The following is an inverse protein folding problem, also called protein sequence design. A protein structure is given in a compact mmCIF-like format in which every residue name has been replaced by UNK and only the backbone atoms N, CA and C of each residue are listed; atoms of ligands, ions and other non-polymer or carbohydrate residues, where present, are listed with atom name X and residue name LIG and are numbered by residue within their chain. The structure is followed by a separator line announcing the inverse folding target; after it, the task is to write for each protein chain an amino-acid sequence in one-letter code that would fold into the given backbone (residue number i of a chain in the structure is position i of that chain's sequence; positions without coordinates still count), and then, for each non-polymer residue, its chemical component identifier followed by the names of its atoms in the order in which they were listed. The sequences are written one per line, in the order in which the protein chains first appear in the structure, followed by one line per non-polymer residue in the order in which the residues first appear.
data_IF_952238347622
#
_entry.id   IF_952238347622
#
_cell.length_a   1.000
_cell.length_b   1.000
_cell.length_c   1.000
_cell.angle_alpha   90.00
_cell.angle_beta   90.00
_cell.angle_gamma   90.00
#
_symmetry.space_group_name_H-M   'P 1'
#
loop_
_entity.id
_entity.type
_entity.pdbx_description
1 polymer ?
#
# COMPACT_ATOMS: atom_id res chain seq x y z
N UNK A 1 -56.57 -26.75 -17.06
CA UNK A 1 -56.03 -27.10 -17.18
C UNK A 1 -54.44 -26.06 -17.36
N UNK A 2 -54.63 -24.94 -17.84
CA UNK A 2 -53.28 -24.40 -18.44
C UNK A 2 -52.90 -23.40 -17.29
N UNK A 3 -53.49 -22.59 -15.87
CA UNK A 3 -52.79 -22.00 -15.40
C UNK A 3 -52.00 -22.25 -14.08
N UNK A 4 -52.25 -24.07 -13.90
CA UNK A 4 -51.47 -24.55 -13.03
C UNK A 4 -50.12 -25.01 -14.16
N UNK A 5 -50.07 -25.17 -15.59
CA UNK A 5 -49.00 -24.99 -15.65
C UNK A 5 -47.89 -23.56 -16.04
N UNK A 6 -48.59 -22.59 -16.06
CA UNK A 6 -48.29 -21.14 -15.90
C UNK A 6 -47.73 -21.00 -14.61
N UNK A 7 -48.54 -21.15 -13.34
CA UNK A 7 -47.34 -21.04 -12.00
C UNK A 7 -46.59 -21.99 -11.79
N UNK A 8 -46.59 -23.10 -12.36
CA UNK A 8 -45.09 -23.85 -11.95
C UNK A 8 -43.73 -23.94 -13.26
N UNK A 9 -43.90 -23.00 -13.97
CA UNK A 9 -43.36 -22.19 -15.16
C UNK A 9 -42.58 -20.80 -14.59
N UNK A 10 -43.53 -20.13 -13.67
CA UNK A 10 -42.87 -18.96 -12.87
C UNK A 10 -42.12 -19.34 -11.91
N UNK A 11 -42.75 -20.46 -10.83
CA UNK A 11 -42.13 -20.55 -9.90
C UNK A 11 -40.68 -21.33 -10.07
N UNK A 12 -40.77 -22.28 -10.78
CA UNK A 12 -39.14 -22.72 -11.18
C UNK A 12 -38.29 -21.85 -12.06
N UNK A 13 -38.80 -20.60 -12.60
CA UNK A 13 -38.02 -19.58 -13.30
C UNK A 13 -36.97 -19.43 -12.30
N UNK A 14 -37.99 -18.28 -10.92
CA UNK A 14 -37.60 -17.69 -9.92
C UNK A 14 -36.74 -18.49 -9.06
N UNK A 15 -36.82 -19.49 -9.08
CA UNK A 15 -35.74 -20.27 -7.89
C UNK A 15 -34.30 -20.38 -8.83
N UNK A 16 -34.58 -20.68 -10.20
CA UNK A 16 -32.73 -20.63 -11.12
C UNK A 16 -32.21 -19.26 -10.97
N UNK A 17 -33.17 -18.16 -11.24
CA UNK A 17 -32.75 -16.40 -11.32
C UNK A 17 -32.00 -16.64 -9.88
N UNK A 18 -32.49 -17.19 -8.59
CA UNK A 18 -31.90 -16.99 -6.88
C UNK A 18 -30.76 -18.00 -6.86
N UNK A 19 -30.84 -18.93 -7.43
CA UNK A 19 -29.62 -19.87 -7.78
C UNK A 19 -28.69 -19.47 -8.31
N UNK A 20 -28.70 -19.10 -9.44
CA UNK A 20 -27.96 -17.65 -10.55
C UNK A 20 -27.19 -16.78 -9.63
N UNK A 21 -27.65 -16.06 -8.78
CA UNK A 21 -27.64 -14.85 -7.73
C UNK A 21 -26.56 -15.11 -6.78
N UNK A 22 -26.97 -16.58 -6.25
CA UNK A 22 -26.33 -17.19 -4.87
C UNK A 22 -24.69 -17.56 -5.34
N UNK A 23 -25.03 -17.97 -6.19
CA UNK A 23 -23.52 -18.39 -7.58
C UNK A 23 -22.83 -17.48 -7.57
N UNK A 24 -23.29 -16.76 -8.26
CA UNK A 24 -22.52 -15.26 -9.03
C UNK A 24 -22.01 -14.71 -7.38
N UNK A 25 -22.85 -14.76 -6.01
CA UNK A 25 -22.27 -14.08 -4.86
C UNK A 25 -21.00 -14.56 -4.25
N UNK A 26 -21.17 -16.52 -4.38
CA UNK A 26 -20.00 -17.18 -3.51
C UNK A 26 -18.74 -17.12 -4.56
N UNK A 27 -19.00 -16.80 -6.08
CA UNK A 27 -17.78 -16.58 -7.17
C UNK A 27 -17.16 -15.14 -6.57
N UNK A 28 -18.11 -14.32 -6.57
CA UNK A 28 -17.63 -12.72 -6.54
C UNK A 28 -16.85 -13.00 -4.87
N UNK A 29 -17.35 -13.26 -3.97
CA UNK A 29 -16.58 -13.40 -2.48
C UNK A 29 -15.21 -14.63 -2.47
N UNK A 30 -15.56 -15.44 -3.52
CA UNK A 30 -13.55 -16.52 -4.02
C UNK A 30 -12.80 -15.49 -4.59
N UNK A 31 -13.29 -14.52 -5.70
CA UNK A 31 -12.31 -13.44 -6.51
C UNK A 31 -12.02 -12.44 -5.32
N UNK A 32 -12.42 -12.21 -4.18
CA UNK A 32 -12.18 -10.96 -3.14
C UNK A 32 -11.32 -11.90 -1.75
N UNK A 33 -11.37 -13.29 -1.74
CA UNK A 33 -10.69 -13.77 -0.91
C UNK A 33 -9.52 -14.45 -1.61
N UNK A 34 -9.54 -14.97 -2.57
CA UNK A 34 -8.02 -14.95 -3.23
C UNK A 34 -6.94 -14.13 -4.12
N UNK A 35 -7.65 -12.60 -3.80
CA UNK A 35 -6.53 -11.35 -3.47
C UNK A 35 -6.09 -11.56 -2.57
N UNK A 36 -6.77 -11.72 -1.21
CA UNK A 36 -6.14 -11.77 0.13
C UNK A 36 -5.33 -12.86 0.20
N UNK A 37 -5.54 -13.74 -0.28
CA UNK A 37 -4.42 -14.99 -0.12
C UNK A 37 -2.89 -14.62 -1.21
N UNK A 38 -3.27 -13.96 -2.14
CA UNK A 38 -2.44 -13.75 -3.23
C UNK A 38 -1.26 -12.89 -2.03
N UNK A 39 -1.59 -11.82 -1.67
CA UNK A 39 -0.51 -11.29 -0.84
C UNK A 39 -0.34 -11.84 0.47
N UNK A 40 -0.82 -12.90 1.21
CA UNK A 40 -0.14 -13.52 1.84
C UNK A 40 1.03 -14.45 1.35
N UNK A 41 1.01 -15.23 0.27
CA UNK A 41 1.82 -16.26 -0.28
C UNK A 41 3.40 -15.38 -0.34
N UNK A 42 2.99 -13.91 -0.86
CA UNK A 42 4.02 -13.35 -1.12
C UNK A 42 4.99 -13.14 0.27
N UNK A 43 4.78 -12.95 1.41
CA UNK A 43 5.35 -13.08 2.66
C UNK A 43 6.36 -14.06 3.03
N UNK A 44 6.06 -15.37 1.86
CA UNK A 44 7.03 -16.99 2.93
C UNK A 44 8.53 -16.72 1.95
N UNK A 45 8.54 -15.52 1.07
CA UNK A 45 9.94 -15.69 0.21
C UNK A 45 10.69 -14.73 1.14
N UNK A 46 12.15 -15.14 1.51
CA UNK A 46 12.87 -14.68 2.73
C UNK A 46 12.62 -13.25 2.38
N UNK A 47 12.68 -12.53 3.79
CA UNK A 47 12.21 -11.17 3.61
C UNK A 47 13.43 -10.91 3.36
N UNK A 48 13.42 -9.53 2.52
CA UNK A 48 15.23 -8.61 1.70
C UNK A 48 15.69 -7.99 2.78
N UNK A 49 14.34 -7.29 3.74
CA UNK A 49 14.42 -6.31 4.48
C UNK A 49 13.31 -6.77 6.11
N UNK A 50 14.09 -6.40 7.17
CA UNK A 50 13.47 -5.99 8.28
C UNK A 50 12.51 -5.31 8.45
N UNK A 51 11.64 -5.34 9.38
CA UNK A 51 10.47 -5.04 9.54
C UNK A 51 10.97 -3.34 10.93
N UNK A 52 12.10 -3.66 11.18
CA UNK A 52 12.82 -2.74 12.02
C UNK A 52 12.73 -0.87 11.20
N UNK A 53 12.27 0.04 11.95
CA UNK A 53 12.11 1.09 11.05
C UNK A 53 13.25 2.06 10.96
N UNK A 54 14.75 1.76 12.06
CA UNK A 54 16.22 2.32 11.40
C UNK A 54 16.73 1.22 10.53
N UNK A 55 16.68 0.19 10.69
CA UNK A 55 17.10 -0.46 9.67
C UNK A 55 16.09 -0.27 8.07
N UNK A 56 15.08 0.13 7.94
CA UNK A 56 14.53 0.53 7.25
C UNK A 56 14.75 1.74 6.42
N UNK A 57 15.29 3.38 6.78
CA UNK A 57 15.16 4.18 7.18
C UNK A 57 16.98 3.81 6.48
N UNK A 58 17.68 2.88 6.92
CA UNK A 58 19.49 2.80 6.69
C UNK A 58 19.06 2.26 5.13
N UNK A 59 18.29 1.15 4.58
CA UNK A 59 17.94 0.56 3.36
C UNK A 59 17.79 1.48 2.34
N UNK A 60 16.80 2.43 2.88
CA UNK A 60 16.26 3.37 2.02
C UNK A 60 17.70 4.60 1.46
N UNK A 61 18.54 4.74 2.28
CA UNK A 61 19.06 5.59 1.99
C UNK A 61 20.70 4.30 1.52
N UNK A 62 20.51 2.93 1.70
CA UNK A 62 21.76 2.83 0.75
C UNK A 62 22.16 2.67 -0.39
N UNK A 63 23.03 2.51 -1.08
CA UNK A 63 23.15 2.65 -2.63
C UNK A 63 23.51 1.09 -3.21
N UNK A 64 23.27 0.14 -2.35
CA UNK A 64 23.50 -1.21 -3.10
C UNK A 64 22.00 -1.69 -3.46
N UNK A 65 20.81 -0.94 -3.21
CA UNK A 65 19.60 -1.68 -3.35
C UNK A 65 19.34 -0.82 -4.96
N UNK A 66 18.79 -1.66 -5.42
CA UNK A 66 18.01 -0.67 -6.85
C UNK A 66 16.83 -0.77 -6.13
N UNK A 67 16.35 0.67 -7.55
CA UNK A 67 14.86 1.05 -7.54
C UNK A 67 13.81 -0.02 -7.25
N UNK A 68 13.96 -0.98 -7.86
CA UNK A 68 12.93 -2.29 -7.65
C UNK A 68 12.82 -3.08 -6.28
N UNK A 69 14.25 -2.57 -5.24
CA UNK A 69 14.49 -3.34 -4.30
C UNK A 69 13.94 -2.03 -3.09
N UNK A 70 14.09 -0.87 -3.73
CA UNK A 70 13.57 0.26 -2.77
C UNK A 70 11.99 0.42 -2.93
N UNK A 71 11.46 -0.67 -4.03
CA UNK A 71 9.92 -0.12 -4.40
C UNK A 71 9.26 -1.41 -3.51
N UNK A 72 9.87 -2.66 -3.70
CA UNK A 72 9.63 -3.47 -2.00
C UNK A 72 9.97 -3.23 -0.51
N UNK A 73 10.73 -2.46 -0.63
CA UNK A 73 11.47 -1.78 0.83
C UNK A 73 9.66 -0.57 0.84
N UNK A 74 9.81 0.07 0.05
CA UNK A 74 8.33 0.76 -0.23
C UNK A 74 7.24 0.17 0.47
N UNK A 75 6.52 -0.72 -0.21
CA UNK A 75 5.33 -1.35 -0.04
C UNK A 75 5.35 -2.22 1.52
N UNK A 76 6.70 -2.51 1.74
CA UNK A 76 6.50 -3.09 3.48
C UNK A 76 6.57 -2.05 4.37
N UNK A 77 7.38 -0.47 4.06
CA UNK A 77 6.93 -0.09 5.10
C UNK A 77 5.84 0.55 5.25
N UNK A 78 4.94 0.78 4.10
CA UNK A 78 3.50 1.33 4.42
C UNK A 78 2.82 0.40 5.03
N UNK A 79 2.69 -1.25 4.92
CA UNK A 79 2.13 -1.92 5.80
C UNK A 79 2.41 -2.37 6.44
N UNK A 80 3.64 -2.16 7.21
CA UNK A 80 3.94 -1.84 8.47
C UNK A 80 4.27 -0.79 9.27
N UNK A 81 4.31 0.32 8.79
CA UNK A 81 4.75 1.62 9.73
C UNK A 81 3.27 3.39 9.34
N UNK A 82 2.27 2.88 9.74
CA UNK A 82 1.70 3.32 9.74
C UNK A 82 1.65 5.06 10.40
N UNK A 83 1.19 6.02 10.28
CA UNK A 83 1.32 7.55 10.65
C UNK A 83 0.23 7.45 11.89
N UNK A 84 -0.49 6.89 11.51
CA UNK A 84 -1.98 7.26 12.20
C UNK A 84 -2.80 8.48 12.16
N UNK A 85 -3.37 9.21 13.19
CA UNK A 85 -3.83 10.33 13.16
C UNK A 85 -3.43 11.48 13.68
N UNK A 86 -2.99 12.44 13.54
CA UNK A 86 -2.76 13.84 13.61
C UNK A 86 -3.57 14.45 14.61
N UNK A 87 -3.29 14.69 15.71
CA UNK A 87 -3.78 14.87 17.38
C UNK A 87 -3.57 16.12 17.73
N UNK A 88 -2.40 16.45 17.22
CA UNK A 88 -1.91 17.71 17.56
C UNK A 88 -0.79 18.68 16.50
N UNK A 89 -0.54 19.98 16.48
CA UNK A 89 -0.29 20.64 15.85
C UNK A 89 1.69 20.44 15.77
N UNK A 90 2.13 19.60 16.17
CA UNK A 90 3.21 19.26 16.79
C UNK A 90 3.58 17.93 16.08
N UNK A 91 4.77 17.53 15.88
CA UNK A 91 4.95 16.08 15.56
C UNK A 91 5.17 15.74 16.87
N UNK A 92 5.15 14.49 16.84
CA UNK A 92 5.55 13.46 17.62
C UNK A 92 7.33 12.56 17.23
N UNK A 93 8.24 12.81 18.06
CA UNK A 93 8.83 11.86 17.19
C UNK A 93 8.66 10.30 16.89
N UNK A 94 8.17 10.14 17.17
CA UNK A 94 7.25 8.73 16.71
C UNK A 94 7.04 8.33 15.20
N UNK A 95 6.32 9.63 14.91
CA UNK A 95 6.00 10.07 13.35
C UNK A 95 7.18 10.83 12.61
N UNK A 96 7.85 11.71 13.00
CA UNK A 96 9.32 12.22 12.41
C UNK A 96 10.04 11.42 12.31
N UNK A 97 10.33 10.41 12.79
CA UNK A 97 11.53 9.03 12.75
C UNK A 97 10.79 8.28 11.27
N UNK A 98 9.38 8.13 10.88
CA UNK A 98 8.54 7.64 9.62
C UNK A 98 8.64 8.56 9.33
N UNK A 99 8.51 9.87 9.34
CA UNK A 99 8.67 10.55 8.17
C UNK A 99 10.21 10.88 7.38
N UNK A 100 11.48 10.37 8.27
CA UNK A 100 12.54 10.52 7.90
C UNK A 100 12.56 9.11 7.10
N UNK A 101 11.54 8.41 6.58
CA UNK A 101 12.05 7.32 5.88
C UNK A 101 11.77 7.58 4.65
N UNK A 102 10.51 8.74 4.33
CA UNK A 102 10.58 9.49 3.19
C UNK A 102 11.44 10.15 2.72
N UNK A 103 12.11 11.29 3.99
CA UNK A 103 12.82 12.09 3.12
C UNK A 103 14.60 10.98 2.63
N UNK A 104 14.64 9.88 3.59
CA UNK A 104 16.03 9.31 3.27
C UNK A 104 15.48 8.34 1.82
N UNK A 105 14.33 7.85 1.38
CA UNK A 105 14.39 7.66 -0.16
C UNK A 105 14.61 8.40 -0.78
N UNK A 106 13.81 9.71 -0.61
CA UNK A 106 13.77 10.58 -1.77
C UNK A 106 15.33 11.56 -1.85
N UNK A 107 16.48 11.31 -0.77
CA UNK A 107 17.49 11.59 -1.29
C UNK A 107 18.38 10.45 -1.58
N UNK A 108 17.68 9.14 -2.09
CA UNK A 108 18.55 8.02 -2.73
C UNK A 108 18.46 8.06 -4.26
N UNK A 109 19.76 8.82 -4.50
CA UNK A 109 19.66 8.39 -6.33
C UNK A 109 19.01 7.13 -6.78
N UNK A 110 19.43 6.07 -6.50
CA UNK A 110 18.77 5.05 -6.86
C UNK A 110 17.15 4.79 -6.69
N UNK A 111 16.98 5.58 -6.04
CA UNK A 111 15.28 6.04 -6.01
C UNK A 111 14.40 6.71 -7.25
N UNK A 112 14.04 5.49 -8.07
CA UNK A 112 13.26 6.79 -8.84
C UNK A 112 12.29 7.48 -8.73
N UNK A 113 12.03 8.63 -9.54
CA UNK A 113 10.87 9.34 -9.32
C UNK A 113 9.70 9.07 -8.97
N UNK A 114 9.03 7.54 -9.58
CA UNK A 114 8.46 6.92 -9.69
C UNK A 114 8.03 6.52 -8.24
N UNK A 115 9.13 5.40 -7.93
CA UNK A 115 8.98 4.77 -6.14
C UNK A 115 9.09 6.34 -5.46
N UNK A 116 9.53 7.17 -5.65
CA UNK A 116 9.07 8.35 -4.37
C UNK A 116 7.99 9.22 -4.60
N UNK A 117 7.29 8.91 -5.49
CA UNK A 117 5.62 9.45 -5.94
C UNK A 117 5.23 8.46 -5.46
N UNK A 118 5.56 7.14 -5.66
CA UNK A 118 4.37 5.92 -4.74
C UNK A 118 4.64 6.10 -3.41
N UNK A 119 5.44 6.06 -3.01
CA UNK A 119 5.48 6.09 -1.56
C UNK A 119 4.94 7.26 -0.76
N UNK A 120 4.79 8.91 -1.59
CA UNK A 120 4.05 10.03 -1.34
C UNK A 120 2.63 9.82 -1.43
N UNK A 121 1.98 9.39 -2.08
CA UNK A 121 1.03 8.55 -2.46
C UNK A 121 0.43 8.03 -1.78
N UNK A 122 0.88 6.69 -0.91
CA UNK A 122 0.52 5.53 -0.46
C UNK A 122 0.16 6.31 1.16
N UNK A 123 1.16 6.97 1.21
CA UNK A 123 1.41 7.44 2.97
C UNK A 123 0.18 8.74 2.50
N UNK A 124 0.26 9.26 1.98
CA UNK A 124 -1.41 10.41 1.60
C UNK A 124 -2.61 9.97 1.67
N UNK A 125 -2.85 8.70 1.09
CA UNK A 125 -3.71 7.89 1.44
C UNK A 125 -4.14 7.34 2.55
N UNK A 126 -2.96 6.45 3.35
CA UNK A 126 -3.48 6.04 4.66
C UNK A 126 -3.43 6.86 5.86
N UNK A 127 -2.77 8.25 5.65
CA UNK A 127 -2.67 9.54 6.45
C UNK A 127 -2.74 10.79 6.02
N UNK A 128 -4.34 10.95 5.64
CA UNK A 128 -4.69 12.14 4.69
C UNK A 128 -4.20 13.32 5.72
N UNK A 129 -3.98 13.05 7.18
CA UNK A 129 -4.33 13.88 8.12
C UNK A 129 -2.27 15.01 7.93
N UNK A 130 -0.92 14.31 7.65
CA UNK A 130 -0.23 14.23 7.63
C UNK A 130 0.41 14.72 5.66
N UNK A 131 -0.52 15.31 5.24
CA UNK A 131 -0.44 15.73 3.55
C UNK A 131 1.12 16.77 3.61
N UNK A 132 0.98 18.00 4.05
CA UNK A 132 1.93 19.02 4.56
C UNK A 132 3.12 18.17 4.73
N UNK A 133 3.11 17.31 5.77
CA UNK A 133 4.74 17.07 6.46
C UNK A 133 5.34 16.13 5.77
N UNK A 134 4.00 14.52 5.02
CA UNK A 134 4.64 13.90 3.90
C UNK A 134 5.64 14.91 2.37
N UNK A 135 4.76 15.92 1.69
CA UNK A 135 5.25 16.37 0.95
C UNK A 135 6.57 17.37 1.86
N UNK A 136 6.63 17.91 2.94
CA UNK A 136 7.93 18.37 3.41
C UNK A 136 8.95 17.73 3.59
N UNK A 137 8.95 16.85 3.70
CA UNK A 137 10.01 15.83 3.88
C UNK A 137 10.59 15.18 2.99
N UNK A 138 9.31 15.08 2.02
CA UNK A 138 9.97 14.22 0.11
C UNK A 138 10.90 15.27 -0.24
N UNK A 139 10.36 16.49 0.24
CA UNK A 139 11.22 17.78 -0.42
C UNK A 139 12.67 18.18 0.00
N UNK A 140 12.55 18.07 1.37
CA UNK A 140 13.74 17.93 1.95
C UNK A 140 14.99 16.87 1.82
N UNK A 141 14.21 15.61 1.17
CA UNK A 141 15.20 14.61 0.98
C UNK A 141 15.34 14.72 -0.80
N UNK A 142 14.75 15.49 -1.27
CA UNK A 142 15.10 15.46 -2.82
C UNK A 142 16.18 16.29 -2.83
N UNK A 143 16.25 18.01 -1.48
CA UNK A 143 17.12 18.83 -1.75
C UNK A 143 18.51 18.08 -1.17
N UNK A 144 18.64 17.08 -0.42
CA UNK A 144 19.45 16.61 -0.04
C UNK A 144 20.30 15.55 -1.22
N UNK A 145 19.39 15.25 -2.03
CA UNK A 145 19.98 14.50 -3.20
C UNK A 145 20.65 15.05 -4.07
N UNK A 146 20.00 16.58 -4.68
CA UNK A 146 20.45 17.84 -5.39
C UNK A 146 22.19 18.14 -4.88
N UNK A 147 22.36 18.44 -3.69
CA UNK A 147 23.26 18.45 -2.66
C UNK A 147 24.46 18.00 -3.27
N UNK A 148 24.18 16.09 -3.05
CA UNK A 148 24.94 15.45 -3.15
C UNK A 148 25.30 15.16 -5.14
N UNK A 149 24.94 15.24 -5.97
CA UNK A 149 24.74 15.58 -6.57
C UNK A 149 26.00 16.32 -7.75
N UNK A 150 26.20 17.67 -7.28
CA UNK A 150 26.28 19.21 -7.18
C UNK A 150 27.88 18.69 -6.60
N UNK A 151 28.56 17.47 -5.79
CA UNK A 151 30.23 17.54 -5.45
C UNK A 151 30.80 16.52 -5.74
#
# INVERSE_FOLDING_TARGET
MSHIFWVIICTSGALLLFLSLIAYLILSDNKKKNKKQKNTENTAKARKFDNDLNKMIAAASDLKYSDRDLKELVKLFVQTHKLGSKTSKELDEKTKNKLEFASALAANPKASPQTVSFLNQELKKISASYKKEIDAYEQMGLAKRKIKEEK
#
